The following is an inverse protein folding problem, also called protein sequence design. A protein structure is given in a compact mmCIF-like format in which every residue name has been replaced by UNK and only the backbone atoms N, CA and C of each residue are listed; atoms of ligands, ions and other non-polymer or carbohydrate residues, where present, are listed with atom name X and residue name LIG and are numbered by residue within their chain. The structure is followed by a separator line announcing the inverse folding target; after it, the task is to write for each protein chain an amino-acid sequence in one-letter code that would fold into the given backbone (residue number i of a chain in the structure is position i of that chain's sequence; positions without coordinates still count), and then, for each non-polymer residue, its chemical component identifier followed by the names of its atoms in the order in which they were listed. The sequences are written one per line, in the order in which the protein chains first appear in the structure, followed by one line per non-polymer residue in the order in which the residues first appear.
data_IF_944498381497
#
_entry.id   IF_944498381497
#
_cell.length_a   1.000
_cell.length_b   1.000
_cell.length_c   1.000
_cell.angle_alpha   90.00
_cell.angle_beta   90.00
_cell.angle_gamma   90.00
#
_symmetry.space_group_name_H-M   'P 1'
#
loop_
_entity.id
_entity.type
_entity.pdbx_description
1 polymer ?
#
# COMPACT_ATOMS: atom_id res chain seq x y z
N UNK A 1 0.19 15.29 7.02
CA UNK A 1 -0.79 15.26 5.64
C UNK A 1 -0.13 13.59 5.30
N UNK A 2 -1.10 13.26 4.93
CA UNK A 2 -1.32 12.13 4.57
C UNK A 2 -1.42 11.90 2.96
N UNK A 3 -0.33 11.36 2.00
CA UNK A 3 -0.74 11.02 0.82
C UNK A 3 -1.80 9.74 0.94
N UNK A 4 -2.79 9.25 -0.34
CA UNK A 4 -3.08 8.26 -0.18
C UNK A 4 -3.51 7.97 -1.53
N UNK A 5 -2.86 6.98 -2.57
CA UNK A 5 -3.10 6.17 -3.40
C UNK A 5 -3.83 4.88 -3.69
N UNK A 6 -4.91 4.51 -4.24
CA UNK A 6 -5.95 3.53 -4.26
C UNK A 6 -5.37 3.06 -6.06
N UNK A 7 -5.54 2.03 -6.30
CA UNK A 7 -5.84 1.14 -7.42
C UNK A 7 -6.75 0.19 -7.38
N UNK A 8 -7.44 -0.51 -8.62
CA UNK A 8 -8.35 -1.82 -8.36
C UNK A 8 -7.43 -2.38 -9.58
N UNK A 9 -7.33 -4.20 -9.63
CA UNK A 9 -7.26 -5.04 -10.46
C UNK A 9 -7.60 -4.88 -11.37
N UNK A 10 -6.96 -5.19 -13.11
CA UNK A 10 -7.51 -5.05 -14.23
C UNK A 10 -8.16 -6.30 -14.27
N UNK A 11 -7.82 -6.45 -15.91
CA UNK A 11 -8.90 -7.59 -16.21
C UNK A 11 -8.85 -9.24 -15.92
N UNK A 12 -7.01 -9.02 -15.58
CA UNK A 12 -7.07 -10.43 -15.09
C UNK A 12 -6.91 -10.73 -13.98
N UNK A 13 -6.83 -9.72 -13.58
CA UNK A 13 -7.02 -9.62 -11.56
C UNK A 13 -8.29 -10.05 -11.74
N UNK A 14 -9.23 -10.09 -12.05
CA UNK A 14 -10.84 -9.73 -11.87
C UNK A 14 -11.38 -10.86 -12.23
N UNK A 15 -10.49 -11.54 -13.10
CA UNK A 15 -11.06 -12.80 -13.54
C UNK A 15 -10.44 -13.96 -12.95
N UNK A 16 -9.59 -13.88 -12.23
CA UNK A 16 -8.77 -14.47 -11.02
C UNK A 16 -9.54 -14.95 -9.77
N UNK A 17 -10.09 -13.72 -9.30
CA UNK A 17 -11.14 -13.36 -8.50
C UNK A 17 -12.17 -14.11 -8.73
N UNK A 18 -13.14 -14.13 -10.02
CA UNK A 18 -14.37 -14.76 -10.66
C UNK A 18 -14.27 -15.68 -10.52
N UNK A 19 -12.54 -16.94 -10.65
CA UNK A 19 -12.98 -17.98 -10.55
C UNK A 19 -13.45 -18.68 -10.09
N UNK A 20 -14.07 -20.14 -10.35
CA UNK A 20 -14.92 -21.12 -9.40
C UNK A 20 -14.20 -21.36 -8.24
N UNK A 21 -12.71 -21.78 -8.61
CA UNK A 21 -12.01 -22.24 -7.35
C UNK A 21 -11.99 -21.14 -6.32
N UNK A 22 -12.28 -19.90 -6.53
CA UNK A 22 -12.14 -19.00 -5.61
C UNK A 22 -14.04 -18.78 -4.64
N UNK A 23 -14.60 -19.45 -5.83
CA UNK A 23 -16.14 -19.26 -5.00
C UNK A 23 -16.69 -20.00 -3.63
N UNK A 24 -15.62 -20.56 -2.59
CA UNK A 24 -15.98 -21.37 -1.92
C UNK A 24 -16.40 -20.29 -0.36
N UNK A 25 -15.35 -18.90 -0.44
CA UNK A 25 -15.81 -17.97 0.51
C UNK A 25 -15.71 -16.98 0.27
N UNK A 26 -16.92 -15.75 -0.50
CA UNK A 26 -16.87 -14.20 -0.53
C UNK A 26 -16.20 -13.93 -1.43
N UNK A 27 -15.69 -14.37 -1.70
CA UNK A 27 -14.13 -13.85 -2.95
C UNK A 27 -14.69 -12.84 -4.28
N UNK A 28 -15.86 -12.59 -4.77
CA UNK A 28 -16.01 -11.94 -5.97
C UNK A 28 -16.24 -10.34 -5.38
N UNK A 29 -14.91 -10.01 -5.07
CA UNK A 29 -14.73 -8.98 -4.59
C UNK A 29 -14.23 -7.96 -5.80
N UNK A 30 -13.96 -7.03 -6.49
CA UNK A 30 -13.05 -6.29 -7.15
C UNK A 30 -11.77 -6.15 -6.05
N UNK A 31 -11.15 -6.55 -7.18
CA UNK A 31 -9.80 -6.74 -6.34
C UNK A 31 -8.91 -5.49 -6.30
N UNK A 32 -8.58 -4.57 -5.13
CA UNK A 32 -8.43 -3.12 -4.52
C UNK A 32 -7.86 -2.92 -3.54
N UNK A 33 -6.56 -2.08 -3.58
CA UNK A 33 -5.83 -2.07 -2.46
C UNK A 33 -5.43 -0.39 -2.77
N UNK A 34 -4.71 0.00 -1.40
CA UNK A 34 -4.24 1.69 -1.68
C UNK A 34 -3.09 1.91 -0.64
N UNK A 35 -2.04 2.58 -1.19
CA UNK A 35 -1.00 2.96 -0.11
C UNK A 35 -1.22 4.37 0.56
N UNK A 36 -0.79 4.36 1.78
CA UNK A 36 -0.56 5.47 2.18
C UNK A 36 0.63 5.97 3.16
N UNK A 37 0.81 6.86 3.20
CA UNK A 37 2.65 7.32 3.25
C UNK A 37 2.23 8.42 3.89
N UNK A 38 2.91 9.01 5.33
CA UNK A 38 2.57 9.93 5.70
C UNK A 38 3.85 11.23 5.60
N UNK A 39 3.49 11.77 4.98
CA UNK A 39 4.83 12.70 4.47
C UNK A 39 4.88 13.80 5.28
N UNK A 40 3.97 14.74 6.20
CA UNK A 40 4.27 15.42 6.78
C UNK A 40 3.27 15.36 8.05
N UNK A 41 3.75 16.30 8.76
CA UNK A 41 2.87 16.39 10.19
C UNK A 41 2.80 18.13 10.56
N UNK A 42 2.37 18.44 11.32
CA UNK A 42 1.35 19.62 12.08
C UNK A 42 1.01 19.78 13.41
N UNK A 43 2.18 20.26 14.38
CA UNK A 43 1.48 19.72 15.67
C UNK A 43 0.46 20.56 16.54
N UNK A 44 -0.27 21.45 15.85
CA UNK A 44 -1.38 22.19 16.24
C UNK A 44 -1.73 22.98 14.97
N UNK A 45 -3.15 23.22 15.19
CA UNK A 45 -3.45 24.51 13.90
C UNK A 45 -2.72 25.80 14.19
N UNK A 46 -2.28 25.85 12.11
CA UNK A 46 -1.42 27.34 12.08
C UNK A 46 -0.04 27.00 12.39
N UNK A 47 0.20 25.76 12.66
CA UNK A 47 2.06 25.62 12.68
C UNK A 47 2.44 25.16 11.19
N UNK A 48 4.19 25.39 11.07
CA UNK A 48 4.54 25.16 10.13
C UNK A 48 4.69 23.66 10.00
N UNK A 49 4.41 22.76 8.42
CA UNK A 49 4.80 21.57 8.54
C UNK A 49 5.98 21.09 8.42
N UNK A 50 6.18 20.10 9.31
CA UNK A 50 7.53 19.26 9.27
C UNK A 50 7.55 17.80 8.20
N UNK A 51 8.51 17.82 8.11
CA UNK A 51 8.67 16.08 7.37
C UNK A 51 8.13 15.24 8.39
N UNK A 52 7.82 14.20 8.05
CA UNK A 52 7.61 13.44 8.92
C UNK A 52 8.60 11.89 8.92
N UNK A 53 8.73 11.82 10.19
CA UNK A 53 9.85 10.75 10.07
C UNK A 53 9.47 8.75 9.65
N UNK A 54 10.07 8.47 9.05
CA UNK A 54 9.89 7.06 8.58
C UNK A 54 8.85 6.10 9.11
N UNK A 55 8.22 5.93 8.87
CA UNK A 55 6.83 5.28 9.01
C UNK A 55 7.28 3.71 9.61
N UNK A 56 6.94 3.05 10.26
CA UNK A 56 6.81 1.26 10.12
C UNK A 56 5.59 1.34 10.13
N UNK A 57 5.36 0.66 8.80
CA UNK A 57 4.19 0.50 7.65
C UNK A 57 2.88 -0.85 8.55
N UNK A 58 1.67 -0.64 8.11
CA UNK A 58 0.99 -1.36 8.57
C UNK A 58 0.05 -1.75 7.81
N UNK A 59 -0.50 -3.42 7.37
CA UNK A 59 -1.79 -3.84 6.91
C UNK A 59 -3.15 -3.00 7.48
N UNK A 60 -4.09 -2.89 6.61
CA UNK A 60 -5.34 -2.82 6.37
C UNK A 60 -6.31 -3.74 5.65
N UNK A 61 -7.32 -4.06 6.44
CA UNK A 61 -8.42 -4.53 5.66
C UNK A 61 -9.88 -4.02 6.32
N UNK A 62 -9.85 -2.53 5.22
CA UNK A 62 -11.09 -1.57 6.15
C UNK A 62 -10.80 -1.47 7.49
N UNK A 63 -10.06 -2.06 8.14
CA UNK A 63 -10.01 -1.85 10.17
C UNK A 63 -8.03 -2.31 9.45
N UNK A 64 -7.33 -1.43 10.68
CA UNK A 64 -5.88 -1.41 11.29
C UNK A 64 -5.63 -3.18 11.50
N UNK A 65 -5.00 -3.87 10.62
CA UNK A 65 -4.41 -5.07 10.94
C UNK A 65 -3.06 -5.04 12.33
N UNK A 66 -3.18 -6.29 13.16
CA UNK A 66 -1.95 -6.19 13.61
C UNK A 66 -0.82 -6.65 13.23
N UNK A 67 -0.45 -6.69 11.93
CA UNK A 67 0.19 -6.91 11.10
C UNK A 67 1.33 -5.55 10.35
N UNK A 68 2.72 -5.70 10.94
CA UNK A 68 3.63 -5.10 10.13
C UNK A 68 4.13 -5.68 8.84
N UNK A 69 4.15 -4.71 7.84
CA UNK A 69 4.18 -4.72 6.46
C UNK A 69 6.07 -4.69 6.20
N UNK A 70 6.90 -4.38 7.10
CA UNK A 70 7.96 -3.88 6.58
C UNK A 70 8.27 -2.76 5.65
N UNK A 71 7.25 -1.98 5.26
CA UNK A 71 7.59 -1.08 4.30
C UNK A 71 6.88 0.42 4.99
N UNK A 72 7.55 1.35 4.02
CA UNK A 72 7.66 2.68 4.58
C UNK A 72 5.88 3.44 5.20
N UNK A 73 5.12 2.46 4.56
CA UNK A 73 3.78 2.80 3.59
C UNK A 73 3.03 1.96 4.88
N UNK A 74 1.63 2.70 5.01
CA UNK A 74 0.15 1.27 4.98
C UNK A 74 -0.32 0.94 3.92
N UNK A 75 -0.51 -0.74 4.20
CA UNK A 75 -1.40 -0.62 3.09
C UNK A 75 -2.63 -1.35 3.02
N UNK A 76 -3.34 -0.68 2.40
CA UNK A 76 -4.96 -1.27 2.91
C UNK A 76 -4.91 -2.45 1.50
N UNK A 77 -5.78 -3.44 1.59
CA UNK A 77 -6.71 -4.34 0.53
C UNK A 77 -7.33 -5.22 1.07
N UNK A 78 -7.89 -5.75 0.15
CA UNK A 78 -8.89 -6.77 0.03
C UNK A 78 -8.70 -8.19 1.01
N UNK A 79 -7.64 -8.39 1.59
CA UNK A 79 -6.84 -9.13 2.29
C UNK A 79 -7.65 -10.61 2.60
N UNK A 80 -7.45 -11.53 2.91
CA UNK A 80 -8.11 -12.44 2.84
C UNK A 80 -7.33 -13.14 4.27
N UNK A 81 -8.25 -12.90 5.30
CA UNK A 81 -7.51 -13.15 6.73
C UNK A 81 -7.93 -14.37 7.14
N UNK A 82 -7.05 -15.29 8.16
CA UNK A 82 -7.18 -15.87 8.99
C UNK A 82 -8.78 -16.03 10.39
N UNK A 83 -8.84 -17.33 10.42
CA UNK A 83 -9.99 -16.92 11.30
C UNK A 83 -9.74 -16.42 12.91
N UNK A 84 -8.72 -16.16 12.99
CA UNK A 84 -8.47 -14.99 13.98
C UNK A 84 -8.48 -13.85 13.96
N UNK A 85 -8.43 -13.08 12.62
CA UNK A 85 -8.69 -11.77 12.11
C UNK A 85 -7.66 -10.96 12.32
N UNK A 86 -6.66 -11.61 12.83
CA UNK A 86 -5.34 -10.73 13.30
C UNK A 86 -3.95 -10.96 11.88
N UNK A 87 -4.26 -12.25 11.64
CA UNK A 87 -3.34 -13.05 10.38
C UNK A 87 -4.00 -13.15 9.44
N UNK A 88 -2.96 -12.90 7.72
CA UNK A 88 -3.23 -12.93 6.60
C UNK A 88 -3.60 -14.61 6.55
N UNK A 89 -4.09 -14.93 5.70
CA UNK A 89 -4.68 -16.11 5.20
C UNK A 89 -3.01 -17.20 5.41
N UNK A 90 -2.27 -17.95 6.20
CA UNK A 90 -1.51 -18.79 5.37
C UNK A 90 -1.52 -20.04 4.44
N UNK A 91 0.00 -19.57 4.10
CA UNK A 91 0.86 -20.12 2.49
C UNK A 91 0.06 -21.57 2.36
N UNK A 92 -0.76 -22.50 3.00
CA UNK A 92 -1.06 -23.74 2.92
C UNK A 92 -2.83 -23.35 2.90
N UNK A 93 -3.20 -22.09 3.44
CA UNK A 93 -4.74 -21.90 2.81
C UNK A 93 -4.87 -21.32 1.81
N UNK A 94 -4.92 -22.31 0.83
CA UNK A 94 -5.22 -22.19 -0.64
C UNK A 94 -6.87 -22.41 -0.88
N UNK A 95 -7.36 -21.15 -1.93
CA UNK A 95 -6.76 -20.37 -2.53
C UNK A 95 -6.66 -18.89 -2.24
N UNK A 96 -6.96 -18.78 -0.59
CA UNK A 96 -6.49 -17.63 -0.39
C UNK A 96 -5.08 -16.79 -0.19
N UNK A 97 -3.97 -17.71 0.31
CA UNK A 97 -3.48 -17.26 0.12
C UNK A 97 -2.36 -16.22 -1.20
N UNK A 98 -3.48 -17.53 -2.41
CA UNK A 98 -2.06 -16.72 -3.61
C UNK A 98 -3.23 -15.68 -3.96
N UNK A 99 -4.55 -15.34 -3.50
CA UNK A 99 -5.22 -14.17 -3.63
C UNK A 99 -4.08 -12.71 -2.89
N UNK A 100 -3.61 -13.14 -1.81
CA UNK A 100 -3.52 -11.79 -0.94
C UNK A 100 -1.92 -12.08 -1.84
N UNK A 101 -1.61 -13.11 -2.02
CA UNK A 101 0.47 -12.60 -3.35
C UNK A 101 -0.51 -11.90 -4.34
N UNK A 102 -1.55 -12.12 -5.36
CA UNK A 102 -2.09 -11.31 -6.25
C UNK A 102 -1.77 -9.80 -6.20
N UNK A 103 -3.00 -9.93 -4.90
CA UNK A 103 -3.21 -8.23 -4.30
C UNK A 103 -1.91 -7.38 -4.11
N UNK A 104 -1.01 -8.08 -3.41
CA UNK A 104 0.24 -7.84 -2.80
C UNK A 104 1.55 -7.24 -3.90
N UNK A 105 1.48 -8.07 -5.02
CA UNK A 105 2.39 -7.95 -6.12
C UNK A 105 1.82 -7.34 -7.12
N UNK A 106 0.42 -7.07 -7.61
CA UNK A 106 0.05 -6.32 -8.56
C UNK A 106 -1.19 -4.88 -7.94
N UNK A 107 -1.90 -5.17 -7.22
CA UNK A 107 -2.89 -4.09 -7.29
C UNK A 107 -2.08 -3.32 -6.03
N UNK A 108 -2.16 -3.58 -4.96
CA UNK A 108 -0.78 -2.91 -4.02
C UNK A 108 0.33 -2.20 -3.98
N UNK A 109 1.03 -2.78 -5.00
CA UNK A 109 2.43 -2.24 -5.51
C UNK A 109 2.08 -1.61 -6.93
N UNK A 110 0.58 -1.40 -7.77
CA UNK A 110 0.46 -0.27 -8.56
C UNK A 110 0.24 0.81 -7.36
N UNK A 111 -0.88 0.82 -6.59
CA UNK A 111 -0.85 1.89 -5.24
C UNK A 111 0.35 2.48 -4.91
N UNK A 112 1.52 1.87 -4.55
CA UNK A 112 2.52 2.07 -3.83
C UNK A 112 2.96 3.45 -5.17
N UNK A 113 3.68 2.35 -6.50
CA UNK A 113 4.26 2.98 -7.39
C UNK A 113 3.42 3.68 -7.92
N UNK A 114 2.34 4.23 -7.65
CA UNK A 114 1.26 5.29 -8.39
C UNK A 114 1.63 6.56 -7.10
N UNK A 115 1.29 6.70 -5.53
CA UNK A 115 2.00 7.01 -4.58
C UNK A 115 3.09 7.63 -4.55
N UNK A 116 4.40 7.06 -5.08
CA UNK A 116 5.62 7.60 -5.38
C UNK A 116 5.87 8.22 -6.68
N UNK A 117 4.88 7.76 -7.36
CA UNK A 117 5.27 9.10 -8.83
C UNK A 117 4.41 10.30 -8.46
N UNK A 118 3.15 10.42 -7.92
CA UNK A 118 2.24 11.53 -7.58
C UNK A 118 3.17 12.43 -6.82
N UNK A 119 3.91 11.92 -5.51
CA UNK A 119 4.72 12.38 -4.34
C UNK A 119 5.95 13.40 -5.27
N UNK A 120 6.28 12.38 -6.40
CA UNK A 120 7.84 12.97 -7.10
C UNK A 120 6.98 14.44 -8.37
N UNK A 121 5.83 14.36 -8.62
CA UNK A 121 5.19 15.12 -9.47
C UNK A 121 4.80 16.20 -8.78
N UNK A 122 5.23 16.51 -7.51
CA UNK A 122 4.51 17.56 -6.80
C UNK A 122 3.09 17.75 -6.37
N UNK A 123 2.44 16.48 -6.07
CA UNK A 123 1.03 16.34 -5.62
C UNK A 123 0.86 17.25 -4.49
N UNK A 124 -0.08 17.80 -4.34
CA UNK A 124 -0.41 18.74 -2.94
C UNK A 124 -1.60 17.83 -2.04
N UNK A 125 -0.71 17.66 -0.80
CA UNK A 125 -1.74 17.20 0.29
C UNK A 125 -2.19 17.91 1.56
N UNK A 126 -2.86 17.20 2.48
CA UNK A 126 -3.04 18.09 3.49
C UNK A 126 -4.61 18.76 3.47
N UNK A 127 -5.91 18.18 3.71
CA UNK A 127 -7.19 18.61 3.99
C UNK A 127 -7.18 19.86 4.96
N UNK A 128 -8.42 20.52 4.46
CA UNK A 128 -8.29 21.91 5.63
C UNK A 128 -7.69 23.14 5.28
N UNK A 129 -7.86 24.04 4.21
CA UNK A 129 -7.60 25.37 4.29
C UNK A 129 -6.39 25.73 3.87
N UNK A 130 -5.27 25.14 3.46
CA UNK A 130 -3.52 24.84 2.82
C UNK A 130 -2.99 24.11 2.50
N UNK A 131 -3.33 23.83 1.02
CA UNK A 131 -2.45 22.09 1.20
C UNK A 131 -1.29 22.97 0.83
N UNK A 132 -0.62 21.58 1.47
CA UNK A 132 0.61 21.05 1.55
C UNK A 132 1.57 21.26 -0.01
N UNK A 133 2.34 22.06 -0.27
CA UNK A 133 3.08 21.44 -1.59
C UNK A 133 4.68 21.45 -1.22
N UNK A 134 5.24 20.03 -1.23
CA UNK A 134 6.86 20.12 -1.09
C UNK A 134 7.47 20.48 -2.07
N UNK A 135 8.58 21.34 -2.01
CA UNK A 135 10.00 21.95 -2.63
C UNK A 135 10.64 20.70 -3.21
N UNK A 136 11.30 20.80 -4.42
CA UNK A 136 11.90 19.86 -5.09
C UNK A 136 12.69 19.06 -4.39
N UNK A 137 13.76 19.77 -3.23
CA UNK A 137 14.41 19.19 -2.74
C UNK A 137 13.55 18.17 -1.48
N UNK A 138 12.99 18.45 -0.89
CA UNK A 138 12.28 18.17 -0.04
C UNK A 138 11.22 16.77 -0.59
N UNK A 139 11.00 16.85 -1.76
CA UNK A 139 10.24 15.67 -2.57
C UNK A 139 10.73 14.66 -2.66
N UNK A 140 12.41 15.00 -3.57
CA UNK A 140 13.63 13.80 -3.27
C UNK A 140 13.79 13.62 -2.33
N UNK A 141 13.92 13.79 -1.15
CA UNK A 141 14.65 12.78 0.30
C UNK A 141 12.98 12.04 0.65
N UNK A 142 11.93 12.90 0.58
CA UNK A 142 10.48 11.82 1.25
C UNK A 142 10.55 10.23 0.04
N UNK A 143 10.62 10.75 -1.11
CA UNK A 143 10.55 9.79 -2.08
C UNK A 143 11.62 8.73 -1.73
N UNK A 144 12.88 8.99 -1.76
CA UNK A 144 13.84 8.36 -1.22
C UNK A 144 13.68 7.21 0.09
N UNK A 145 13.45 8.30 1.29
CA UNK A 145 12.92 7.49 2.32
C UNK A 145 11.05 6.67 2.31
N UNK A 146 10.96 6.94 1.38
CA UNK A 146 9.29 5.65 1.18
C UNK A 146 9.80 4.81 0.59
N UNK A 147 10.87 4.76 -0.26
CA UNK A 147 11.21 3.33 -1.42
C UNK A 147 10.80 2.06 -0.75
N UNK A 148 10.63 1.02 -0.80
CA UNK A 148 10.99 -0.11 -0.34
C UNK A 148 12.08 -0.83 -0.34
N UNK A 149 12.45 -0.98 0.72
CA UNK A 149 13.51 -1.96 0.96
C UNK A 149 13.78 -2.96 0.26
N UNK A 150 15.16 -3.87 -0.10
CA UNK A 150 14.96 -4.96 -0.46
C UNK A 150 14.88 -5.99 0.26
N UNK A 151 14.85 -5.47 1.83
CA UNK A 151 14.47 -6.95 2.63
C UNK A 151 13.54 -6.62 3.54
N UNK A 152 12.43 -6.09 2.98
CA UNK A 152 11.32 -6.46 3.58
C UNK A 152 10.52 -7.35 4.48
N UNK A 153 10.97 -7.90 5.45
CA UNK A 153 10.39 -7.81 6.31
C UNK A 153 9.73 -9.59 6.66
N UNK A 154 9.16 -10.45 7.81
CA UNK A 154 8.53 -12.20 7.47
C UNK A 154 7.37 -11.65 6.64
N UNK A 155 7.17 -12.44 5.90
CA UNK A 155 6.19 -13.15 5.39
C UNK A 155 6.15 -12.68 3.36
N UNK A 156 6.07 -13.69 2.59
CA UNK A 156 5.89 -13.61 1.31
C UNK A 156 5.47 -12.88 0.54
N UNK A 157 4.19 -12.03 1.58
CA UNK A 157 3.32 -11.14 0.53
C UNK A 157 3.58 -9.47 0.77
N UNK A 158 4.23 -9.15 1.94
CA UNK A 158 4.51 -7.55 1.93
C UNK A 158 5.83 -7.67 0.85
N UNK A 159 6.97 -8.58 1.03
CA UNK A 159 7.96 -8.93 -0.03
C UNK A 159 7.32 -8.91 -1.39
N UNK A 160 6.50 -9.32 -1.66
CA UNK A 160 5.64 -9.24 -2.62
C UNK A 160 5.21 -7.89 -3.52
N UNK A 161 4.83 -7.02 -2.14
CA UNK A 161 3.91 -5.57 -2.60
C UNK A 161 5.56 -4.94 -3.34
N UNK A 162 6.82 -4.57 -2.28
CA UNK A 162 7.75 -4.26 -2.62
C UNK A 162 8.21 -4.59 -4.47
N UNK A 163 8.57 -5.63 -4.06
CA UNK A 163 9.34 -6.30 -5.64
C UNK A 163 8.32 -5.83 -6.88
N UNK A 164 7.30 -5.65 -6.19
CA UNK A 164 5.97 -5.30 -7.32
C UNK A 164 6.42 -3.91 -7.78
N UNK A 165 6.67 -2.96 -6.86
CA UNK A 165 6.08 -1.63 -6.79
C UNK A 165 7.41 -1.16 -7.47
N UNK A 166 8.75 -1.81 -7.06
CA UNK A 166 10.11 -1.59 -7.61
C UNK A 166 9.61 -2.14 -9.32
N UNK A 167 9.40 -3.22 -10.26
CA UNK A 167 8.98 -3.69 -11.22
C UNK A 167 8.44 -2.04 -12.23
N UNK A 168 6.97 -1.68 -11.20
CA UNK A 168 6.34 -1.04 -11.70
C UNK A 168 7.41 0.48 -11.87
N UNK A 169 8.09 0.80 -10.95
CA UNK A 169 8.51 2.13 -11.52
C UNK A 169 9.61 1.82 -12.20
N UNK A 170 10.12 0.69 -12.27
CA UNK A 170 10.81 0.53 -13.65
C UNK A 170 10.49 0.44 -14.84
N UNK A 171 9.50 0.66 -15.05
CA UNK A 171 8.80 0.75 -16.42
C UNK A 171 8.33 2.36 -17.04
N UNK A 172 9.05 2.23 -18.33
CA UNK A 172 9.23 3.33 -18.79
C UNK A 172 7.82 4.34 -18.55
#
# INVERSE_FOLDING_TARGET
AWLVSQTFGDKEDVAYAAAPRQRSEKLTLMPSGAAAALVARRHAPGAEWELAPRLAGRAYATLPLPIPTGLPVHLNGRWEIASDRNSLAPEDARPRHEWNLLLASRVCAAAYARLLRELAAGAVFGGGGGGLRLGSAERGEVVHALLPAASAGPGQVFGAAAGGCFSLLLQP
#
